data_IF_069755827132
#
_entry.id   IF_069755827132
#
_cell.length_a   1.000
_cell.length_b   1.000
_cell.length_c   1.000
_cell.angle_alpha   90.00
_cell.angle_beta   90.00
_cell.angle_gamma   90.00
#
_symmetry.space_group_name_H-M   'P 1'
#
loop_
_entity.id
_entity.type
_entity.pdbx_description
1 polymer ?
#
# COMPACT_ATOMS: atom_id res chain seq x y z
N UNK A 1 -11.24 -18.87 -3.17
CA UNK A 1 -12.73 -17.96 -2.84
C UNK A 1 -13.03 -17.10 -3.39
N UNK A 2 -11.53 -16.32 -3.99
CA UNK A 2 -12.20 -14.92 -4.87
C UNK A 2 -12.73 -14.05 -4.39
N UNK A 3 -13.46 -12.92 -4.63
CA UNK A 3 -14.14 -11.60 -3.76
C UNK A 3 -13.28 -10.51 -3.80
N UNK A 4 -13.26 -9.88 -2.91
CA UNK A 4 -12.22 -8.25 -2.54
C UNK A 4 -12.03 -8.57 -1.17
N UNK A 5 -10.82 -8.27 -1.00
CA UNK A 5 -10.36 -8.17 0.42
C UNK A 5 -9.86 -6.49 0.41
N UNK A 6 -10.26 -5.50 1.86
CA UNK A 6 -10.04 -4.13 1.86
C UNK A 6 -9.72 -4.37 3.66
N UNK A 7 -8.89 -3.41 3.56
CA UNK A 7 -8.32 -3.57 5.31
C UNK A 7 -9.49 -2.44 5.81
N UNK A 8 -9.29 -2.61 6.97
CA UNK A 8 -10.92 -2.43 7.77
C UNK A 8 -10.87 -0.93 8.07
N UNK A 9 -9.94 0.04 7.54
CA UNK A 9 -9.97 1.43 7.08
C UNK A 9 -10.57 1.71 6.15
N UNK A 10 -10.37 1.09 4.79
CA UNK A 10 -11.26 1.68 3.17
C UNK A 10 -12.58 2.13 3.70
N UNK A 11 -12.90 3.21 2.78
CA UNK A 11 -14.21 3.16 2.51
C UNK A 11 -14.52 3.65 1.15
N UNK A 12 -15.20 2.36 0.83
CA UNK A 12 -15.46 2.89 -0.81
C UNK A 12 -16.72 4.29 -1.10
N UNK A 13 -16.16 4.96 -2.09
CA UNK A 13 -16.95 6.26 -2.36
C UNK A 13 -17.74 6.05 -3.97
N UNK A 14 -17.34 5.05 -4.61
CA UNK A 14 -18.13 4.07 -5.53
C UNK A 14 -17.97 2.93 -5.45
N UNK A 15 -18.73 2.26 -6.84
CA UNK A 15 -19.22 0.54 -7.15
C UNK A 15 -17.69 0.32 -7.93
N UNK A 16 -17.48 -0.86 -7.40
CA UNK A 16 -16.28 -2.13 -8.42
C UNK A 16 -16.30 -2.22 -9.41
N UNK A 17 -17.73 -2.03 -9.86
CA UNK A 17 -18.14 -2.53 -11.10
C UNK A 17 -17.38 -2.17 -12.65
N UNK A 18 -16.62 -1.53 -12.61
CA UNK A 18 -15.41 -1.43 -13.78
C UNK A 18 -14.62 -2.60 -13.53
N UNK A 19 -14.04 -2.80 -11.85
CA UNK A 19 -12.67 -3.62 -12.16
C UNK A 19 -13.06 -5.08 -11.93
N UNK A 20 -14.51 -5.56 -12.29
CA UNK A 20 -14.89 -7.13 -12.04
C UNK A 20 -14.59 -7.36 -13.40
N UNK A 21 -14.11 -6.68 -14.93
CA UNK A 21 -13.70 -7.10 -15.92
C UNK A 21 -12.15 -7.43 -15.79
N UNK A 22 -11.46 -6.93 -14.68
CA UNK A 22 -10.14 -8.03 -14.44
C UNK A 22 -10.80 -9.07 -13.63
N UNK A 23 -9.48 -10.38 -14.23
CA UNK A 23 -9.50 -11.37 -13.29
C UNK A 23 -9.19 -11.68 -12.13
N UNK A 24 -7.72 -10.69 -11.74
CA UNK A 24 -7.36 -10.12 -10.09
C UNK A 24 -6.93 -8.84 -10.15
N UNK A 25 -7.07 -7.86 -9.46
CA UNK A 25 -6.68 -6.59 -9.21
C UNK A 25 -6.04 -6.49 -7.61
N UNK A 26 -4.74 -5.83 -8.30
CA UNK A 26 -3.91 -5.21 -6.66
C UNK A 26 -3.99 -4.08 -6.67
N UNK A 27 -4.19 -3.15 -5.48
CA UNK A 27 -4.05 -1.59 -5.61
C UNK A 27 -2.25 -1.66 -5.88
N UNK A 28 -2.21 -0.33 -5.75
CA UNK A 28 -0.82 -0.04 -5.72
C UNK A 28 -0.94 0.78 -4.26
N UNK A 29 0.24 0.86 -3.38
CA UNK A 29 0.79 1.83 -2.43
C UNK A 29 0.53 3.55 -3.09
N UNK A 30 0.45 4.60 -1.91
CA UNK A 30 0.11 5.47 -2.60
C UNK A 30 2.00 6.10 -2.84
N UNK A 31 1.63 7.59 -3.48
CA UNK A 31 3.05 7.53 -4.41
C UNK A 31 3.73 8.26 -3.01
N UNK A 32 3.40 8.73 -2.09
CA UNK A 32 4.29 9.02 -1.20
C UNK A 32 4.69 8.03 -0.09
N UNK A 33 3.76 7.15 0.32
CA UNK A 33 4.37 5.37 0.60
C UNK A 33 5.70 5.09 -0.02
N UNK A 34 5.15 5.03 -1.69
CA UNK A 34 6.40 4.29 -2.30
C UNK A 34 7.45 5.07 -2.57
N UNK A 35 7.70 6.13 -2.16
CA UNK A 35 8.57 6.98 -2.49
C UNK A 35 9.59 7.00 -1.16
N UNK A 36 8.98 6.32 -0.15
CA UNK A 36 9.92 6.37 1.18
C UNK A 36 10.98 5.04 1.06
N UNK A 37 10.63 4.30 -0.36
CA UNK A 37 10.75 3.25 -1.07
C UNK A 37 11.79 3.62 -1.61
N UNK A 38 12.05 4.64 -2.65
CA UNK A 38 12.92 5.32 -3.58
C UNK A 38 14.47 4.90 -3.34
N UNK A 39 14.52 4.94 -2.13
CA UNK A 39 15.79 4.84 -1.57
C UNK A 39 16.25 3.47 -1.69
N UNK A 40 15.61 2.40 -1.56
CA UNK A 40 15.91 0.99 -1.54
C UNK A 40 16.31 0.73 -3.23
N UNK A 41 15.38 0.63 -4.18
CA UNK A 41 15.38 0.46 -5.31
C UNK A 41 16.41 1.21 -5.96
N UNK A 42 16.72 2.64 -5.79
CA UNK A 42 17.68 3.72 -5.95
C UNK A 42 17.56 4.56 -7.87
N UNK A 43 16.04 3.61 -8.42
CA UNK A 43 15.62 4.34 -9.47
C UNK A 43 14.40 5.26 -9.87
N UNK A 44 15.02 6.41 -10.51
CA UNK A 44 13.29 7.24 -11.22
C UNK A 44 12.90 6.60 -12.41
N UNK A 45 11.42 7.12 -12.79
CA UNK A 45 11.00 7.07 -12.06
C UNK A 45 10.37 5.93 -10.74
N UNK A 46 9.98 6.04 -9.94
CA UNK A 46 9.32 5.24 -8.67
C UNK A 46 8.58 4.22 -9.39
N UNK A 47 9.08 2.73 -9.17
CA UNK A 47 8.17 1.41 -9.60
C UNK A 47 7.21 1.46 -8.95
N UNK A 48 5.97 1.18 -9.34
CA UNK A 48 4.94 0.80 -8.85
C UNK A 48 5.04 -0.31 -7.62
N UNK A 49 4.16 0.16 -6.66
CA UNK A 49 4.35 -0.27 -5.42
C UNK A 49 3.25 -1.05 -5.19
N UNK A 50 2.53 -2.69 -5.42
CA UNK A 50 1.38 -2.86 -5.05
C UNK A 50 1.62 -3.45 -3.45
N UNK A 51 -0.06 -2.50 -3.45
CA UNK A 51 -0.52 -2.53 -1.88
C UNK A 51 -1.37 -3.69 -1.85
N UNK A 52 -1.00 -4.48 -0.50
CA UNK A 52 -1.55 -5.51 -0.20
C UNK A 52 -3.11 -5.37 0.38
N UNK A 53 -3.20 -3.87 1.02
CA UNK A 53 -4.49 -3.67 1.68
C UNK A 53 -5.68 -3.64 0.74
N UNK A 54 -6.14 -3.62 -0.37
CA UNK A 54 -7.22 -3.80 -1.31
C UNK A 54 -6.70 -4.61 -2.32
N UNK A 55 -7.52 -5.90 -2.55
CA UNK A 55 -7.20 -7.19 -2.96
C UNK A 55 -8.40 -7.43 -3.72
N UNK A 56 -8.93 -7.87 -5.12
CA UNK A 56 -9.83 -8.39 -5.89
C UNK A 56 -9.39 -9.79 -6.51
N UNK A 57 -10.00 -10.65 -6.57
CA UNK A 57 -9.62 -11.82 -7.86
C UNK A 57 -11.00 -12.22 -8.11
N UNK A 58 -11.16 -12.87 -9.29
CA UNK A 58 -11.92 -13.98 -9.70
C UNK A 58 -12.05 -15.26 -9.06
N UNK A 59 -12.86 -15.82 -8.52
CA UNK A 59 -12.54 -17.19 -7.62
C UNK A 59 -11.97 -18.25 -9.09
N UNK A 60 -11.13 -19.10 -7.82
CA UNK A 60 -9.86 -19.84 -8.94
C UNK A 60 -8.73 -19.13 -9.80
N UNK A 61 -8.72 -17.99 -9.86
CA UNK A 61 -7.57 -17.29 -9.58
C UNK A 61 -5.83 -17.61 -9.33
N UNK A 62 -5.31 -18.06 -10.02
CA UNK A 62 -3.76 -18.66 -9.46
C UNK A 62 -2.69 -17.51 -8.70
N UNK A 63 -3.01 -16.32 -8.61
CA UNK A 63 -2.57 -15.40 -8.47
C UNK A 63 -2.06 -15.58 -6.75
N UNK A 64 -3.01 -15.58 -5.95
CA UNK A 64 -3.11 -15.19 -4.64
C UNK A 64 -2.66 -16.82 -4.14
N UNK A 65 -2.88 -18.17 -5.01
CA UNK A 65 -2.33 -19.58 -4.41
C UNK A 65 -1.07 -19.10 -4.58
N UNK A 66 -0.39 -18.65 -6.17
CA UNK A 66 1.31 -18.06 -6.12
C UNK A 66 1.59 -17.99 -4.72
N UNK A 67 1.11 -16.21 -4.54
CA UNK A 67 1.68 -16.03 -3.41
C UNK A 67 1.76 -16.74 -2.50
N UNK A 68 0.43 -17.43 -1.77
CA UNK A 68 0.97 -18.38 -0.93
C UNK A 68 2.17 -19.74 -1.06
N UNK A 69 2.02 -19.84 -2.01
CA UNK A 69 3.08 -20.90 -2.69
C UNK A 69 4.61 -20.69 -2.60
N UNK A 70 4.48 -19.25 -2.69
CA UNK A 70 5.62 -18.19 -2.71
C UNK A 70 6.41 -18.20 -1.29
N UNK A 71 5.44 -17.52 -0.40
CA UNK A 71 5.65 -17.03 0.95
C UNK A 71 5.73 -18.14 1.73
N UNK A 72 5.58 -19.52 1.38
CA UNK A 72 5.69 -20.67 2.00
C UNK A 72 7.04 -21.28 1.98
N UNK A 73 7.88 -20.89 1.02
CA UNK A 73 9.11 -20.90 0.61
C UNK A 73 10.01 -19.96 0.93
N UNK A 74 9.59 -18.98 1.51
CA UNK A 74 10.73 -18.23 2.14
C UNK A 74 10.62 -18.24 3.66
N UNK A 75 11.80 -18.20 4.47
CA UNK A 75 11.70 -17.96 5.55
C UNK A 75 11.52 -16.60 6.39
N UNK A 76 10.40 -16.28 7.45
CA UNK A 76 10.50 -15.26 7.64
C UNK A 76 11.39 -14.73 8.69
N UNK A 77 11.69 -13.39 8.75
CA UNK A 77 12.59 -12.57 9.51
C UNK A 77 12.05 -11.55 10.36
N UNK A 78 12.35 -12.07 11.62
CA UNK A 78 11.52 -10.68 12.80
C UNK A 78 11.95 -9.48 12.54
N UNK A 79 10.93 -8.94 12.14
CA UNK A 79 11.24 -7.17 12.39
C UNK A 79 11.38 -6.59 10.61
N UNK A 80 11.12 -7.67 10.09
CA UNK A 80 10.92 -7.60 8.33
C UNK A 80 9.38 -8.10 7.50
N UNK A 81 8.64 -7.56 8.00
CA UNK A 81 7.23 -8.13 7.97
C UNK A 81 6.90 -7.53 6.31
N UNK A 82 7.70 -6.34 5.99
CA UNK A 82 7.14 -5.60 4.93
C UNK A 82 7.96 -6.20 3.83
N UNK A 83 9.18 -6.84 3.51
CA UNK A 83 10.15 -7.99 2.42
C UNK A 83 8.88 -9.12 2.13
N UNK A 84 8.70 -9.73 3.64
CA UNK A 84 7.75 -10.94 3.36
C UNK A 84 6.82 -10.86 2.84
N UNK A 85 5.83 -10.25 3.48
CA UNK A 85 4.44 -10.41 2.88
C UNK A 85 3.17 -9.01 2.66
N UNK A 86 4.57 -7.64 3.29
CA UNK A 86 3.90 -6.71 2.72
C UNK A 86 3.93 -5.87 1.30
N UNK A 87 4.17 -4.81 1.00
CA UNK A 87 4.33 -4.33 -0.36
C UNK A 87 5.62 -4.23 -1.19
N UNK A 88 6.74 -4.85 -0.38
CA UNK A 88 8.22 -5.15 -1.16
C UNK A 88 8.17 -6.41 -1.23
N UNK A 89 7.81 -7.32 -0.22
CA UNK A 89 7.13 -8.35 -1.14
C UNK A 89 6.35 -9.23 -2.19
N UNK A 90 5.35 -8.37 -1.65
CA UNK A 90 4.57 -8.82 -2.95
C UNK A 90 4.57 -8.07 -4.51
N UNK A 91 5.85 -7.24 -4.32
CA UNK A 91 6.39 -6.41 -5.57
C UNK A 91 7.25 -7.57 -6.10
N UNK A 92 7.84 -8.55 -5.41
CA UNK A 92 8.97 -9.30 -5.85
C UNK A 92 7.86 -10.55 -6.62
N UNK A 93 7.22 -10.95 -6.05
CA UNK A 93 5.69 -12.08 -6.19
C UNK A 93 5.14 -11.60 -7.29
N UNK A 94 4.92 -10.15 -7.76
CA UNK A 94 3.99 -10.32 -8.65
C UNK A 94 5.13 -9.98 -9.72
N UNK A 95 6.06 -9.77 -10.07
CA UNK A 95 6.88 -9.84 -11.01
C UNK A 95 7.07 -10.95 -11.79
N UNK A 96 7.82 -12.20 -10.57
CA UNK A 96 7.68 -13.20 -10.55
C UNK A 96 6.77 -13.79 -11.38
N UNK A 97 5.19 -13.48 -10.68
CA UNK A 97 4.17 -14.10 -11.55
C UNK A 97 4.07 -13.62 -12.84
N UNK A 98 4.23 -12.01 -12.94
CA UNK A 98 3.99 -11.69 -14.73
C UNK A 98 4.60 -12.33 -15.56
N UNK A 99 6.07 -12.79 -14.68
CA UNK A 99 7.45 -13.72 -16.01
C UNK A 99 6.91 -15.09 -16.19
N UNK A 100 5.88 -15.55 -15.53
CA UNK A 100 5.38 -16.61 -15.47
C UNK A 100 4.51 -16.89 -16.05
N UNK A 101 3.48 -15.87 -16.27
CA UNK A 101 2.11 -15.74 -17.06
C UNK A 101 1.91 -14.75 -17.47
N UNK A 102 2.81 -14.53 -18.78
CA UNK A 102 2.68 -13.25 -19.79
C UNK A 102 1.47 -12.61 -20.48
N UNK A 103 0.77 -11.67 -20.48
CA UNK A 103 -0.23 -11.06 -20.96
C UNK A 103 -0.59 -11.84 -22.07
N UNK A 104 0.18 -11.95 -23.03
CA UNK A 104 -0.11 -12.15 -24.96
C UNK A 104 -0.06 -13.81 -24.65
N UNK A 105 -0.11 -14.56 -23.69
CA UNK A 105 -0.34 -15.78 -23.84
C UNK A 105 -1.06 -16.19 -22.50
N UNK A 106 -1.44 -15.76 -21.77
CA UNK A 106 -2.26 -15.64 -20.90
C UNK A 106 -3.01 -14.79 -20.22
N UNK A 107 -4.12 -14.06 -20.96
CA UNK A 107 -4.84 -12.71 -20.56
C UNK A 107 -5.92 -12.91 -19.16
N UNK A 108 -6.70 -14.16 -18.58
CA UNK A 108 -7.13 -14.76 -17.89
C UNK A 108 -6.36 -14.56 -16.44
N UNK A 109 -5.21 -14.99 -16.78
CA UNK A 109 -4.29 -14.53 -15.55
C UNK A 109 -3.68 -13.03 -15.25
N UNK A 110 -3.45 -12.26 -15.93
CA UNK A 110 -3.40 -11.28 -16.03
C UNK A 110 -3.83 -10.36 -14.26
N UNK A 111 -2.87 -9.74 -13.71
CA UNK A 111 -3.35 -9.51 -12.69
C UNK A 111 -3.25 -7.70 -13.18
N UNK A 112 -4.33 -7.33 -12.86
CA UNK A 112 -4.32 -5.65 -13.11
C UNK A 112 -4.27 -5.01 -11.80
N UNK A 113 -2.99 -3.36 -12.21
CA UNK A 113 -2.74 -2.61 -11.12
C UNK A 113 -3.37 -1.93 -11.74
N UNK A 114 -4.17 -1.04 -11.04
CA UNK A 114 -4.75 0.21 -11.32
C UNK A 114 -4.44 0.95 -10.80
N UNK A 115 -4.80 2.96 -11.62
CA UNK A 115 -3.86 4.10 -11.02
C UNK A 115 -4.24 3.84 -9.06
N UNK A 116 -3.03 4.44 -8.82
CA UNK A 116 -3.24 4.69 -7.42
C UNK A 116 -4.62 6.06 -7.02
N UNK A 117 -4.47 6.80 -7.29
CA UNK A 117 -5.70 7.71 -7.21
C UNK A 117 -7.19 7.01 -7.16
N UNK A 118 -7.13 6.09 -8.01
CA UNK A 118 -8.55 4.91 -7.76
C UNK A 118 -8.69 4.90 -6.25
N UNK A 119 -7.72 4.24 -5.92
CA UNK A 119 -7.23 3.32 -4.18
C UNK A 119 -7.04 4.37 -3.40
N UNK A 120 -7.27 5.65 -3.49
CA UNK A 120 -6.91 6.74 -2.56
C UNK A 120 -6.02 6.60 -1.10
N UNK A 121 -4.85 7.30 -1.24
CA UNK A 121 -4.20 7.55 0.30
C UNK A 121 -4.39 8.44 0.82
N UNK A 122 -4.33 8.23 2.47
CA UNK A 122 -4.26 9.47 3.30
C UNK A 122 -4.13 10.71 2.93
N UNK A 123 -5.10 11.28 3.35
CA UNK A 123 -5.81 12.91 3.47
C UNK A 123 -4.98 13.88 2.46
N UNK A 124 -4.81 14.34 0.91
CA UNK A 124 -4.49 14.70 0.04
C UNK A 124 -2.95 14.62 -0.52
N UNK A 125 -2.82 13.05 0.29
CA UNK A 125 -1.23 12.48 -0.45
C UNK A 125 -0.57 12.83 -0.40
N UNK A 126 -0.07 14.49 0.90
CA UNK A 126 0.88 14.94 0.94
C UNK A 126 1.33 14.33 2.23
N UNK A 127 2.80 14.79 2.57
CA UNK A 127 3.29 14.13 3.82
C UNK A 127 2.65 14.86 5.03
N UNK A 128 2.46 16.54 4.93
CA UNK A 128 1.98 17.33 6.19
C UNK A 128 0.99 17.04 5.96
N UNK A 129 -0.46 16.61 5.72
CA UNK A 129 -1.47 16.07 6.29
C UNK A 129 -1.60 14.94 6.24
N UNK A 130 -0.78 14.41 6.98
CA UNK A 130 -0.46 12.63 7.35
C UNK A 130 -0.25 13.04 8.84
N UNK A 131 -1.57 13.36 10.21
CA UNK A 131 -1.22 12.96 10.95
C UNK A 131 -0.38 11.90 11.41
N UNK A 132 0.05 11.15 11.14
CA UNK A 132 0.57 9.82 11.26
C UNK A 132 1.84 9.17 12.38
N UNK A 133 1.84 8.85 13.42
CA UNK A 133 3.16 8.47 14.32
C UNK A 133 4.49 8.62 13.56
N UNK A 134 4.39 7.99 12.06
CA UNK A 134 5.24 7.41 11.08
C UNK A 134 5.74 9.02 10.66
N UNK A 135 5.38 10.12 10.69
CA UNK A 135 5.27 11.11 9.35
C UNK A 135 7.04 11.46 9.54
N UNK A 136 7.56 11.69 11.39
CA UNK A 136 8.88 11.62 11.38
C UNK A 136 9.86 11.09 10.76
N UNK A 137 9.75 9.70 10.73
CA UNK A 137 10.55 8.49 10.23
C UNK A 137 10.58 8.80 8.45
N UNK A 138 9.04 8.96 8.42
CA UNK A 138 9.15 9.25 6.78
C UNK A 138 9.75 10.16 6.25
N UNK A 139 9.93 11.37 7.15
CA UNK A 139 10.68 13.01 6.57
C UNK A 139 12.09 12.42 6.77
N UNK A 140 12.35 11.69 7.67
CA UNK A 140 13.81 11.51 7.51
C UNK A 140 14.29 10.75 6.61
N UNK A 141 13.65 9.69 6.30
CA UNK A 141 14.40 8.59 5.04
C UNK A 141 14.02 8.91 3.79
N UNK A 142 13.22 10.21 3.93
CA UNK A 142 12.98 10.79 2.17
C UNK A 142 14.21 12.38 2.27
N UNK A 143 14.68 12.65 3.62
CA UNK A 143 15.35 13.65 3.40
C UNK A 143 16.81 12.93 3.12
N UNK A 144 17.05 11.97 3.57
CA UNK A 144 18.30 11.63 3.86
C UNK A 144 18.52 10.59 1.89
N UNK A 145 17.46 10.03 1.36
CA UNK A 145 17.64 9.35 0.38
C UNK A 145 17.38 11.06 -1.08
N UNK A 146 17.15 12.22 -0.64
CA UNK A 146 17.06 13.09 -1.37
C UNK A 146 18.31 13.92 -1.54
N UNK A 147 19.29 13.96 -0.49
CA UNK A 147 20.13 14.11 -0.21
C UNK A 147 21.41 13.27 -0.94
N UNK A 148 21.01 12.16 -1.19
CA UNK A 148 21.95 11.00 -2.21
C UNK A 148 21.60 10.44 -3.24
N UNK A 149 20.75 10.91 -3.74
CA UNK A 149 19.63 11.23 -5.37
C UNK A 149 20.63 11.89 -6.00
N UNK A 150 21.23 12.21 -7.21
CA UNK A 150 21.67 13.16 -7.88
C UNK A 150 19.90 13.52 -8.75
N UNK A 151 19.75 14.30 -8.27
CA UNK A 151 18.41 14.98 -8.81
C UNK A 151 18.30 15.33 -9.79
N UNK A 152 19.46 15.68 -10.26
CA UNK A 152 19.77 16.23 -11.79
C UNK A 152 18.45 15.57 -13.00
N UNK A 153 18.65 14.73 -12.72
CA UNK A 153 17.57 13.30 -13.65
C UNK A 153 16.32 13.85 -13.98
N UNK A 154 15.81 14.28 -13.33
CA UNK A 154 14.20 14.52 -13.32
C UNK A 154 13.28 15.61 -12.71
N UNK A 155 13.06 16.71 -13.44
CA UNK A 155 12.62 17.70 -13.19
C UNK A 155 11.39 17.50 -11.87
N UNK A 156 10.19 16.24 -11.60
CA UNK A 156 9.42 16.10 -10.24
C UNK A 156 9.93 15.63 -9.32
N UNK A 157 11.75 14.67 -9.50
CA UNK A 157 12.65 14.61 -8.49
C UNK A 157 13.21 15.74 -7.61
N UNK A 158 13.34 16.96 -8.53
CA UNK A 158 14.08 18.03 -8.23
C UNK A 158 12.77 18.66 -7.24
N UNK A 159 11.72 18.81 -7.90
CA UNK A 159 10.51 19.30 -7.27
C UNK A 159 10.40 18.87 -6.04
N UNK A 160 10.09 17.54 -5.94
CA UNK A 160 9.94 16.38 -4.82
C UNK A 160 11.24 16.82 -3.76
N UNK A 161 12.33 16.64 -4.10
CA UNK A 161 13.79 17.37 -3.04
C UNK A 161 13.98 18.49 -2.90
N UNK A 162 13.37 19.34 -3.07
CA UNK A 162 13.09 20.70 -2.75
C UNK A 162 12.14 21.05 -1.74
N UNK A 163 10.69 20.37 -1.78
CA UNK A 163 10.15 20.28 -1.00
C UNK A 163 9.20 19.34 -0.86
N UNK A 164 9.85 17.89 0.23
CA UNK A 164 9.26 16.98 0.56
C UNK A 164 7.83 16.75 0.86
N UNK A 165 7.17 17.98 1.78
CA UNK A 165 6.08 18.18 2.38
C UNK A 165 4.78 18.88 1.35
N UNK A 166 5.29 19.32 0.57
CA UNK A 166 3.95 19.67 -0.34
C UNK A 166 3.88 19.55 -2.05
N UNK A 167 4.95 18.68 -2.25
CA UNK A 167 4.69 17.91 -3.77
C UNK A 167 3.18 17.07 -3.51
N UNK A 168 2.63 16.91 -4.09
CA UNK A 168 1.37 15.96 -4.69
C UNK A 168 1.73 15.16 -5.73
N UNK A 169 2.69 13.68 -5.45
CA UNK A 169 3.21 13.10 -6.10
C UNK A 169 1.94 11.99 -7.18
N UNK A 170 1.20 12.12 -7.11
CA UNK A 170 0.07 11.67 -7.84
C UNK A 170 0.38 12.30 -9.09
N UNK A 171 1.27 11.64 -10.35
CA UNK A 171 1.24 12.43 -11.75
C UNK A 171 0.05 11.91 -12.59
N UNK A 172 -1.04 11.05 -12.22
CA UNK A 172 -1.79 10.32 -13.21
C UNK A 172 -3.48 10.23 -12.39
N UNK A 173 -4.31 11.38 -12.39
CA UNK A 173 -5.70 11.68 -11.89
C UNK A 173 -6.57 11.64 -13.03
N UNK A 174 -6.60 10.53 -13.90
CA UNK A 174 -7.44 10.28 -14.74
C UNK A 174 -8.37 9.51 -14.54
N UNK A 175 -8.56 8.47 -13.84
CA UNK A 175 -8.76 8.15 -13.05
C UNK A 175 -9.94 8.32 -11.30
N UNK A 176 -11.59 8.16 -11.63
CA UNK A 176 -12.05 8.60 -10.21
C UNK A 176 -11.39 7.76 -9.19
N UNK A 177 -11.81 8.25 -7.78
CA UNK A 177 -11.68 7.47 -6.71
C UNK A 177 -12.51 6.70 -6.39
N UNK A 178 -11.99 5.34 -6.01
CA UNK A 178 -13.09 3.96 -5.92
C UNK A 178 -13.36 3.66 -4.54
N UNK A 179 -12.28 3.91 -3.77
CA UNK A 179 -11.91 3.36 -2.41
C UNK A 179 -10.79 4.42 -1.59
N UNK A 180 -11.45 4.93 -0.17
CA UNK A 180 -10.30 5.74 0.10
C UNK A 180 -10.09 5.03 1.34
N UNK A 181 -8.79 4.91 2.34
CA UNK A 181 -8.43 4.83 3.28
C UNK A 181 -9.29 6.14 4.21
N UNK A 182 -9.90 5.70 4.96
CA UNK A 182 -11.18 6.80 6.18
C UNK A 182 -9.85 6.80 7.34
N UNK A 183 -9.45 7.70 7.57
CA UNK A 183 -8.71 8.48 9.14
C UNK A 183 -9.58 8.35 10.12
N UNK A 184 -11.04 8.52 9.78
CA UNK A 184 -11.67 8.27 10.79
C UNK A 184 -11.95 6.97 11.53
N UNK A 185 -11.30 5.91 10.44
CA UNK A 185 -10.90 4.35 11.53
C UNK A 185 -10.33 4.30 11.46
N UNK A 186 -9.21 4.38 10.79
CA UNK A 186 -7.44 4.56 10.89
C UNK A 186 -6.92 5.31 12.03
N UNK A 187 -7.39 6.26 12.13
CA UNK A 187 -6.59 7.23 13.27
C UNK A 187 -6.83 6.76 14.71
N UNK A 188 -7.47 5.42 14.66
CA UNK A 188 -7.31 4.49 15.67
C UNK A 188 -5.86 4.21 16.09
N UNK A 189 -5.21 3.50 15.23
CA UNK A 189 -4.21 2.21 15.36
C UNK A 189 -2.85 2.75 14.90
N UNK A 190 -2.96 3.74 14.22
CA UNK A 190 -1.60 4.40 13.80
C UNK A 190 -1.37 5.76 14.42
N UNK A 191 -2.26 6.54 15.50
CA UNK A 191 -1.38 7.57 15.83
C UNK A 191 -2.27 7.05 17.80
N UNK A 192 -2.00 6.39 18.14
CA UNK A 192 -2.01 5.24 19.38
C UNK A 192 -2.88 5.84 20.21
N UNK A 193 -3.70 6.79 20.08
CA UNK A 193 -5.01 7.48 20.49
C UNK A 193 -5.90 6.74 20.80
N UNK A 194 -6.76 6.13 19.31
CA UNK A 194 -7.75 5.60 19.49
C UNK A 194 -9.15 6.32 18.70
N UNK A 195 -9.79 6.79 18.01
CA UNK A 195 -10.83 7.25 17.73
C UNK A 195 -11.61 6.84 18.50
N UNK A 196 -13.08 7.45 18.81
CA UNK A 196 -13.89 8.01 19.49
C UNK A 196 -14.58 6.49 19.30
N UNK A 197 -14.91 6.33 17.59
CA UNK A 197 -15.49 4.90 17.42
C UNK A 197 -14.99 3.53 17.48
N UNK A 198 -13.41 3.28 17.62
CA UNK A 198 -12.79 2.34 17.65
C UNK A 198 -12.49 2.29 19.39
N UNK A 199 -12.66 3.25 20.31
CA UNK A 199 -12.65 3.10 21.51
C UNK A 199 -14.35 2.18 22.38
N UNK A 200 -15.40 3.03 21.21
CA UNK A 200 -17.01 2.35 21.63
C UNK A 200 -16.86 1.19 21.27
N UNK A 201 -16.40 0.72 20.14
CA UNK A 201 -16.26 -0.42 19.85
C UNK A 201 -15.33 -1.61 20.60
N UNK A 202 -13.97 -1.21 21.11
CA UNK A 202 -13.64 -2.04 21.88
C UNK A 202 -14.02 -2.31 23.16
N UNK A 203 -14.84 -1.95 23.55
CA UNK A 203 -15.49 -2.29 24.80
C UNK A 203 -15.96 -3.62 25.11
N UNK A 204 -16.70 -4.11 23.81
CA UNK A 204 -16.78 -5.57 23.57
C UNK A 204 -15.33 -6.60 23.24
N UNK A 205 -14.46 -5.90 22.46
CA UNK A 205 -13.07 -7.05 22.04
C UNK A 205 -12.53 -6.66 23.43
N UNK A 206 -12.08 -5.81 23.82
CA UNK A 206 -11.15 -5.41 25.10
C UNK A 206 -11.51 -6.41 26.26
N UNK A 207 -13.41 -6.98 26.38
CA UNK A 207 -13.81 -7.93 27.78
C UNK A 207 -13.29 -9.09 26.84
N UNK A 208 -13.33 -9.65 25.80
CA UNK A 208 -12.55 -10.70 25.11
C UNK A 208 -11.41 -11.02 25.20
N UNK A 209 -10.52 -10.13 24.95
CA UNK A 209 -9.10 -10.62 24.62
C UNK A 209 -8.46 -9.65 25.51
N UNK A 210 -8.88 -8.77 26.42
CA UNK A 210 -7.85 -8.50 27.54
C UNK A 210 -7.12 -7.11 26.50
N UNK A 211 -6.25 -6.96 27.35
CA UNK A 211 -5.13 -5.51 27.24
C UNK A 211 -4.03 -5.96 26.36
N UNK A 212 -3.74 -7.67 25.55
CA UNK A 212 -3.09 -8.23 25.01
C UNK A 212 -3.07 -7.55 23.52
N UNK A 213 -4.49 -6.67 22.87
CA UNK A 213 -4.18 -6.13 21.54
C UNK A 213 -3.38 -5.00 21.47
N UNK A 214 -2.45 -4.59 21.69
CA UNK A 214 -1.13 -3.55 21.40
C UNK A 214 -0.43 -4.84 20.43
N UNK A 215 -1.17 -5.03 19.21
CA UNK A 215 -0.39 -5.45 18.03
C UNK A 215 0.69 -4.31 17.37
N UNK A 216 1.99 -5.06 17.58
CA UNK A 216 3.01 -4.28 16.51
C UNK A 216 4.21 -3.76 16.96
N UNK A 217 4.74 -3.48 18.15
CA UNK A 217 5.98 -3.51 18.74
C UNK A 217 6.95 -4.17 18.72
N UNK A 218 6.64 -5.39 18.88
CA UNK A 218 7.62 -6.44 18.49
C UNK A 218 7.71 -7.47 17.18
N UNK A 219 7.11 -7.21 16.67
CA UNK A 219 7.18 -7.37 15.08
C UNK A 219 8.30 -6.85 14.03
N UNK A 220 7.95 -5.26 14.01
CA UNK A 220 8.87 -4.47 13.90
C UNK A 220 10.07 -4.50 14.39
#
# INVERSE_FOLDING_TARGET
>A
YGGVYADLDYSLTARLDDHRRFYAVVTREPEVHSLQFYGIDGRWPLKIMPSPAFLMAAPGHNFYRHCVNELRTKAFTAGEPLTFAGPLGLTGILRRYADAFTVANSPLETVYIPPSYSFYPYENNRMNTTGSIYLGQRQESLTYYCKRSNPSWAEQLRQYCADINNLDPIIDKTQPVVAKHDMKKSGAIYDGQGSMLYSQNLTLVSSLFGSKLQMGSRWI
#
